data_IF_686015781660
#
_entry.id   IF_686015781660
#
_cell.length_a   1.000
_cell.length_b   1.000
_cell.length_c   1.000
_cell.angle_alpha   90.00
_cell.angle_beta   90.00
_cell.angle_gamma   90.00
#
_symmetry.space_group_name_H-M   'P 1'
#
loop_
_entity.id
_entity.type
_entity.pdbx_description
1 polymer ?
#
# COMPACT_ATOMS: atom_id res chain seq x y z
N UNK A 1 -38.68 -29.85 -34.96
CA UNK A 1 -37.73 -29.93 -34.59
C UNK A 1 -37.32 -28.32 -33.76
N UNK A 2 -37.04 -29.05 -32.74
CA UNK A 2 -36.75 -27.89 -31.12
C UNK A 2 -35.11 -27.49 -31.12
N UNK A 3 -35.43 -26.32 -31.03
CA UNK A 3 -33.88 -25.60 -30.86
C UNK A 3 -33.29 -25.77 -29.58
N UNK A 4 -31.90 -25.95 -29.51
CA UNK A 4 -31.41 -26.09 -28.02
C UNK A 4 -31.72 -25.25 -27.01
N UNK A 5 -32.24 -24.97 -25.91
CA UNK A 5 -32.55 -23.85 -25.00
C UNK A 5 -31.05 -23.85 -24.74
N UNK A 6 -29.95 -22.55 -24.37
CA UNK A 6 -29.37 -22.15 -23.49
C UNK A 6 -29.12 -23.01 -22.20
N UNK A 7 -28.42 -24.20 -22.21
CA UNK A 7 -27.89 -24.00 -20.61
C UNK A 7 -27.48 -23.31 -19.54
N UNK A 8 -28.06 -22.81 -18.87
CA UNK A 8 -27.75 -22.27 -17.74
C UNK A 8 -26.66 -21.90 -17.33
N UNK A 9 -26.21 -20.51 -17.51
CA UNK A 9 -24.68 -20.43 -17.35
C UNK A 9 -23.84 -20.87 -15.84
N UNK A 10 -22.99 -21.54 -15.96
CA UNK A 10 -22.33 -21.03 -14.77
C UNK A 10 -21.30 -20.52 -14.77
N UNK A 11 -22.25 -19.25 -14.21
CA UNK A 11 -21.60 -17.87 -13.61
C UNK A 11 -20.63 -18.04 -12.75
N UNK A 12 -19.42 -18.48 -13.16
CA UNK A 12 -18.34 -18.59 -12.61
C UNK A 12 -17.72 -16.94 -11.77
N UNK A 13 -18.06 -16.97 -10.93
CA UNK A 13 -17.54 -15.66 -9.91
C UNK A 13 -16.21 -15.17 -10.25
N UNK A 14 -16.34 -14.19 -11.37
CA UNK A 14 -14.97 -13.77 -11.80
C UNK A 14 -14.33 -12.91 -10.49
N UNK A 15 -14.09 -13.54 -9.43
CA UNK A 15 -13.46 -12.82 -8.43
C UNK A 15 -12.14 -11.84 -9.16
N UNK A 16 -12.38 -10.79 -9.12
CA UNK A 16 -11.71 -9.36 -9.61
C UNK A 16 -10.69 -9.07 -8.54
N UNK A 17 -9.54 -9.39 -8.87
CA UNK A 17 -8.17 -8.93 -7.71
C UNK A 17 -7.84 -7.50 -7.71
N UNK A 18 -8.24 -6.39 -6.90
CA UNK A 18 -7.66 -5.08 -7.19
C UNK A 18 -6.78 -4.43 -6.50
N UNK A 19 -5.75 -4.00 -6.65
CA UNK A 19 -4.39 -3.44 -6.66
C UNK A 19 -4.33 -2.01 -6.34
N UNK A 20 -3.79 -1.35 -5.47
CA UNK A 20 -3.09 0.08 -5.39
C UNK A 20 -2.14 -0.35 -6.08
N UNK A 21 -1.67 0.43 -7.26
CA UNK A 21 -0.28 0.31 -7.77
C UNK A 21 0.66 1.64 -7.12
N UNK A 22 1.70 1.54 -6.95
CA UNK A 22 2.77 2.69 -6.50
C UNK A 22 4.34 2.13 -6.82
N UNK A 23 5.25 3.33 -6.97
CA UNK A 23 6.45 3.36 -8.14
C UNK A 23 7.41 3.57 -6.54
N UNK A 24 8.43 2.49 -6.43
CA UNK A 24 9.65 2.70 -5.17
C UNK A 24 10.99 2.53 -5.82
N UNK A 25 11.82 3.62 -6.26
CA UNK A 25 13.11 3.81 -6.69
C UNK A 25 12.96 3.32 -7.92
N UNK A 26 11.94 3.50 -9.19
CA UNK A 26 11.67 3.23 -10.40
C UNK A 26 10.91 2.26 -10.47
N UNK A 27 10.42 1.07 -10.01
CA UNK A 27 9.93 -0.15 -10.23
C UNK A 27 8.70 -0.30 -9.73
N UNK A 28 7.38 -0.47 -9.98
CA UNK A 28 6.68 -0.94 -10.05
C UNK A 28 6.01 -1.85 -8.71
N UNK A 29 5.53 -1.69 -7.56
CA UNK A 29 4.95 -2.18 -6.74
C UNK A 29 3.52 -2.63 -6.67
N UNK A 30 3.09 -2.95 -5.66
CA UNK A 30 1.14 -3.17 -5.57
C UNK A 30 0.82 -3.94 -3.79
N UNK A 31 0.14 -3.10 -3.20
CA UNK A 31 -0.98 -3.75 -2.65
C UNK A 31 -2.32 -3.83 -2.85
N UNK A 32 -2.74 -5.10 -2.55
CA UNK A 32 -3.85 -5.77 -2.49
C UNK A 32 -4.86 -4.37 -1.91
N UNK A 33 -5.58 -4.43 -2.76
CA UNK A 33 -6.86 -2.95 -1.85
C UNK A 33 -7.56 -2.79 -0.47
N UNK A 34 -7.51 -4.54 -0.74
CA UNK A 34 -8.18 -4.88 1.31
C UNK A 34 -7.56 -4.32 1.52
N UNK A 35 -6.03 -4.42 1.87
CA UNK A 35 -5.31 -4.04 3.01
C UNK A 35 -4.99 -2.21 2.99
N UNK A 36 -5.29 -1.92 2.16
CA UNK A 36 -5.24 -0.25 2.22
C UNK A 36 -6.22 0.24 3.49
N UNK A 37 -6.24 0.76 4.00
CA UNK A 37 -6.93 2.11 4.92
C UNK A 37 -7.52 3.78 4.05
N UNK A 38 -5.70 3.81 4.11
CA UNK A 38 -6.15 5.45 3.58
C UNK A 38 -5.01 5.98 3.16
N UNK A 39 -5.32 7.16 2.14
CA UNK A 39 -3.82 7.43 1.53
C UNK A 39 -3.74 8.84 1.61
N UNK A 40 -2.70 9.44 2.23
CA UNK A 40 -2.64 10.82 2.80
C UNK A 40 -1.67 11.30 2.46
N UNK A 41 -1.44 12.64 2.03
CA UNK A 41 -0.48 13.60 1.82
C UNK A 41 1.13 13.39 2.29
N UNK A 42 1.93 12.98 1.38
CA UNK A 42 3.05 12.94 2.46
C UNK A 42 3.33 14.46 3.12
N UNK A 43 3.29 14.63 4.75
CA UNK A 43 3.36 15.97 4.96
C UNK A 43 4.87 16.10 6.16
N UNK A 44 4.66 16.36 7.16
CA UNK A 44 5.48 16.63 8.27
C UNK A 44 5.43 14.94 9.04
N UNK A 45 6.89 14.81 9.01
CA UNK A 45 6.91 13.41 10.21
C UNK A 45 7.78 14.06 11.28
N UNK A 46 7.86 13.53 12.23
CA UNK A 46 7.95 13.43 13.64
C UNK A 46 9.08 12.50 13.55
N UNK A 47 10.71 12.80 13.58
CA UNK A 47 11.95 11.94 13.73
C UNK A 47 11.69 11.54 15.33
N UNK A 48 12.20 10.01 14.99
CA UNK A 48 12.41 9.30 16.01
C UNK A 48 14.27 8.77 16.23
N UNK A 49 14.78 9.36 17.08
CA UNK A 49 16.10 9.03 17.28
C UNK A 49 16.26 7.67 17.21
N UNK A 50 17.56 6.90 17.16
CA UNK A 50 17.83 6.02 17.15
C UNK A 50 17.28 4.51 16.21
N UNK A 51 16.55 4.94 15.17
CA UNK A 51 15.78 4.04 14.67
C UNK A 51 16.38 3.88 12.96
N UNK A 52 16.53 2.73 12.51
CA UNK A 52 17.00 2.14 11.31
C UNK A 52 16.62 2.88 10.09
N UNK A 53 17.77 3.37 9.28
CA UNK A 53 17.30 4.46 8.28
C UNK A 53 16.17 4.12 7.19
N UNK A 54 15.63 3.19 6.99
CA UNK A 54 13.89 2.73 6.63
C UNK A 54 12.95 3.48 7.43
N UNK A 55 13.28 4.03 8.39
CA UNK A 55 12.06 4.24 9.44
C UNK A 55 12.27 6.00 9.37
N UNK A 56 10.98 6.80 8.84
CA UNK A 56 11.70 8.58 8.19
C UNK A 56 11.01 8.87 9.38
N UNK A 57 10.27 8.60 10.63
CA UNK A 57 9.75 8.86 11.88
C UNK A 57 8.29 8.91 11.62
N UNK A 58 7.24 9.38 12.54
CA UNK A 58 6.42 8.96 12.85
C UNK A 58 4.89 10.55 12.36
N UNK A 59 3.76 9.70 12.46
CA UNK A 59 2.57 10.68 11.97
C UNK A 59 1.96 10.29 12.84
N UNK A 60 0.92 11.44 13.22
CA UNK A 60 -0.01 11.37 14.06
C UNK A 60 -1.34 11.69 13.54
N UNK A 61 -1.94 10.07 13.38
CA UNK A 61 -3.38 9.95 12.33
C UNK A 61 -4.63 10.06 13.32
N UNK A 62 -5.41 10.62 13.72
CA UNK A 62 -6.76 11.13 14.06
C UNK A 62 -6.12 10.32 16.07
N UNK A 63 -5.15 10.77 16.53
CA UNK A 63 -4.52 10.40 17.58
C UNK A 63 -4.01 8.96 17.92
N UNK A 64 -3.42 8.41 17.18
CA UNK A 64 -3.03 7.31 16.39
C UNK A 64 -1.32 7.38 16.06
N UNK A 65 -0.82 7.09 16.56
CA UNK A 65 0.74 7.56 16.28
C UNK A 65 1.23 6.45 15.08
N UNK A 66 1.45 6.66 13.98
CA UNK A 66 2.05 5.91 13.16
C UNK A 66 3.46 5.54 12.55
N UNK A 67 4.01 4.41 12.27
CA UNK A 67 5.86 4.86 12.15
C UNK A 67 5.36 5.03 10.07
N UNK A 68 6.42 5.64 9.62
CA UNK A 68 6.12 5.91 8.42
C UNK A 68 7.46 5.58 8.30
N UNK A 69 7.77 4.05 7.07
CA UNK A 69 8.63 3.40 6.51
C UNK A 69 9.33 3.81 4.76
N UNK A 70 10.03 3.98 4.67
CA UNK A 70 10.79 4.72 3.48
C UNK A 70 10.99 3.36 2.96
N UNK A 71 9.82 2.96 1.55
CA UNK A 71 9.91 1.43 1.33
C UNK A 71 11.38 1.30 0.28
N UNK A 72 12.20 2.54 -0.23
CA UNK A 72 12.99 2.42 -0.95
C UNK A 72 14.14 2.34 -0.19
N UNK A 73 14.62 2.29 0.88
CA UNK A 73 15.18 2.55 1.66
C UNK A 73 15.30 1.21 2.69
N UNK A 74 13.80 0.24 2.65
CA UNK A 74 13.61 -1.05 3.16
C UNK A 74 14.18 -1.89 2.59
N UNK A 75 13.81 -1.90 1.35
CA UNK A 75 14.31 -2.44 0.04
C UNK A 75 16.05 -2.92 0.00
N UNK A 76 16.48 -1.62 0.98
CA UNK A 76 18.27 -1.96 0.54
C UNK A 76 18.29 -0.69 -0.68
N UNK A 77 17.77 0.29 -0.64
CA UNK A 77 18.18 1.49 -1.63
C UNK A 77 18.78 2.44 -0.81
N UNK A 78 18.94 3.81 -1.40
CA UNK A 78 18.31 5.17 -0.78
C UNK A 78 17.55 5.42 -0.54
N UNK A 79 17.32 6.27 0.61
CA UNK A 79 15.96 7.32 1.09
C UNK A 79 15.65 7.58 -0.12
N UNK A 80 14.27 7.48 -0.80
CA UNK A 80 13.65 7.96 -1.63
C UNK A 80 13.30 9.84 -1.28
N UNK A 81 13.39 10.46 -2.42
CA UNK A 81 13.52 11.85 -2.79
C UNK A 81 11.87 12.02 -2.79
N UNK A 82 11.32 13.30 -1.65
CA UNK A 82 9.98 13.41 -1.55
C UNK A 82 9.65 14.26 -2.52
N UNK A 83 8.33 13.93 -3.30
CA UNK A 83 8.16 14.75 -4.63
C UNK A 83 6.75 15.55 -4.70
N UNK A 84 6.06 15.79 -5.23
CA UNK A 84 4.54 16.29 -4.82
C UNK A 84 3.73 14.86 -5.55
N UNK A 85 4.35 13.58 -5.92
CA UNK A 85 3.83 12.56 -6.08
C UNK A 85 3.70 11.94 -5.26
N UNK A 86 4.62 12.16 -4.27
CA UNK A 86 4.50 11.42 -2.89
C UNK A 86 3.44 10.88 -1.87
N UNK A 87 2.77 9.92 -1.58
CA UNK A 87 1.91 9.99 -0.26
C UNK A 87 2.59 8.90 0.51
N UNK A 88 1.56 9.02 1.71
CA UNK A 88 1.70 7.98 2.84
C UNK A 88 0.52 7.02 2.43
N UNK A 89 1.28 5.69 2.40
CA UNK A 89 -0.29 4.42 2.56
C UNK A 89 -0.27 3.97 3.68
N UNK A 90 -1.28 3.65 4.38
CA UNK A 90 -1.59 3.86 5.42
C UNK A 90 -2.15 2.16 5.37
N UNK A 91 -1.76 1.12 5.69
CA UNK A 91 -1.64 -0.18 5.51
C UNK A 91 -1.96 -1.08 7.00
N UNK A 92 -2.48 -1.59 6.90
CA UNK A 92 -2.71 -2.76 7.71
C UNK A 92 -2.07 -3.86 7.54
N UNK A 93 -0.68 -4.11 8.36
CA UNK A 93 0.10 -5.14 9.06
C UNK A 93 -0.45 -5.86 10.16
N UNK A 94 -0.08 -7.60 9.49
CA UNK A 94 0.21 -8.75 10.34
C UNK A 94 1.29 -8.31 11.12
N UNK A 95 1.21 -8.22 12.56
CA UNK A 95 2.05 -8.30 13.32
C UNK A 95 1.85 -9.74 13.76
N UNK A 96 2.63 -11.00 12.51
CA UNK A 96 3.13 -12.17 12.91
C UNK A 96 2.98 -12.20 14.77
N UNK A 97 1.82 -13.07 15.12
CA UNK A 97 1.51 -14.23 16.34
C UNK A 97 2.72 -15.15 15.88
#
# INVERSE_FOLDING_TARGET
MQAPKPSAGDSAVRTSRQYLTFTVAGETYAFGIARIREIIEYGRLTPIPMMPAFVRGVINLRGRVLPVIDLAARFGGRPGETTRRSCIVVVEADTGS
#
